data_IF_181867225157
#
_entry.id   IF_181867225157
#
_cell.length_a   1.000
_cell.length_b   1.000
_cell.length_c   1.000
_cell.angle_alpha   90.00
_cell.angle_beta   90.00
_cell.angle_gamma   90.00
#
_symmetry.space_group_name_H-M   'P 1'
#
loop_
_entity.id
_entity.type
_entity.pdbx_description
1 polymer ?
#
# COMPACT_ATOMS: atom_id res chain seq x y z
N UNK A 1 13.43 -52.35 -24.59
CA UNK A 1 12.95 -53.29 -23.49
C UNK A 1 14.45 -52.60 -22.45
N UNK A 2 14.08 -52.10 -21.35
CA UNK A 2 12.32 -51.65 -20.42
C UNK A 2 12.85 -51.62 -19.34
N UNK A 3 13.17 -50.18 -18.71
CA UNK A 3 12.60 -50.14 -17.58
C UNK A 3 13.58 -50.58 -16.19
N UNK A 4 14.20 -49.34 -14.99
CA UNK A 4 13.18 -49.33 -13.92
C UNK A 4 14.14 -48.06 -13.17
N UNK A 5 13.52 -46.84 -13.37
CA UNK A 5 13.11 -46.07 -12.19
C UNK A 5 13.78 -46.15 -10.90
N UNK A 6 14.87 -44.54 -10.97
CA UNK A 6 14.91 -44.54 -8.89
C UNK A 6 14.95 -42.72 -8.86
N UNK A 7 13.86 -42.44 -8.10
CA UNK A 7 13.60 -41.42 -7.63
C UNK A 7 13.97 -39.88 -7.66
N UNK A 8 12.86 -39.39 -8.33
CA UNK A 8 13.00 -38.46 -8.22
C UNK A 8 12.83 -37.36 -6.67
N UNK A 9 13.61 -36.35 -6.56
CA UNK A 9 13.25 -35.54 -5.68
C UNK A 9 14.08 -33.93 -5.95
N UNK A 10 13.78 -33.30 -6.90
CA UNK A 10 13.93 -32.37 -6.57
C UNK A 10 13.25 -31.31 -4.98
N UNK A 11 14.47 -31.00 -4.27
CA UNK A 11 13.65 -30.93 -2.99
C UNK A 11 13.81 -29.51 -2.65
N UNK A 12 12.44 -28.09 -4.04
CA UNK A 12 12.17 -27.12 -3.67
C UNK A 12 11.69 -26.86 -2.56
N UNK A 13 12.37 -26.50 -1.59
CA UNK A 13 12.55 -25.59 -0.02
C UNK A 13 12.49 -24.02 -0.16
N UNK A 14 10.63 -24.04 -0.90
CA UNK A 14 10.28 -22.83 -1.10
C UNK A 14 10.12 -22.27 0.37
N UNK A 15 10.77 -21.34 1.00
CA UNK A 15 10.68 -20.48 2.11
C UNK A 15 9.83 -19.10 1.81
N UNK A 16 8.43 -19.76 2.56
CA UNK A 16 7.53 -18.87 3.16
C UNK A 16 7.75 -17.72 4.02
N UNK A 17 8.91 -16.73 3.83
CA UNK A 17 8.98 -15.58 4.60
C UNK A 17 8.20 -15.10 4.63
N UNK A 18 6.98 -14.25 5.35
CA UNK A 18 5.98 -13.20 5.62
C UNK A 18 6.77 -12.40 5.41
N UNK A 19 7.14 -11.97 4.46
CA UNK A 19 7.43 -10.55 3.53
C UNK A 19 6.81 -9.81 4.46
N UNK A 20 6.95 -8.83 5.18
CA UNK A 20 5.94 -7.80 5.93
C UNK A 20 6.11 -7.13 3.84
N UNK A 21 4.54 -7.26 3.20
CA UNK A 21 4.13 -6.86 2.13
C UNK A 21 4.55 -5.35 2.31
N UNK A 22 5.98 -4.54 1.93
CA UNK A 22 5.97 -3.19 1.11
C UNK A 22 4.52 -2.69 0.65
N UNK A 23 3.95 -1.77 0.88
CA UNK A 23 2.86 -1.33 0.41
C UNK A 23 3.36 -0.47 -0.71
N UNK A 24 3.74 -0.77 -1.76
CA UNK A 24 4.45 -0.79 -3.11
C UNK A 24 3.61 0.72 -3.35
N UNK A 25 2.44 0.75 -2.65
CA UNK A 25 1.45 1.82 -3.57
C UNK A 25 0.96 2.88 -2.04
N UNK A 26 2.26 3.13 -1.46
CA UNK A 26 1.97 4.02 -0.06
C UNK A 26 2.96 5.46 -0.94
N UNK A 27 2.24 6.40 -0.11
CA UNK A 27 2.99 7.69 -0.61
C UNK A 27 3.49 8.15 1.07
N UNK A 28 4.49 8.36 0.80
CA UNK A 28 5.13 9.00 2.25
C UNK A 28 4.76 10.88 2.00
N UNK A 29 3.83 11.06 3.21
CA UNK A 29 3.41 12.18 3.79
C UNK A 29 3.76 12.88 5.13
N UNK A 30 4.99 14.22 5.12
CA UNK A 30 5.34 15.11 6.32
C UNK A 30 4.59 15.77 6.54
N UNK A 31 5.35 16.86 7.25
CA UNK A 31 4.87 18.27 7.76
C UNK A 31 4.53 19.11 6.48
N UNK A 32 5.39 19.11 5.59
CA UNK A 32 5.47 20.21 4.67
C UNK A 32 4.14 19.57 3.59
N UNK A 33 3.52 18.95 3.80
CA UNK A 33 2.27 17.85 2.43
C UNK A 33 1.05 18.30 3.04
N UNK A 34 1.02 19.18 4.54
CA UNK A 34 -0.38 19.85 4.94
C UNK A 34 -0.47 21.14 4.19
N UNK A 35 -1.40 21.85 4.14
CA UNK A 35 -1.91 23.55 4.05
C UNK A 35 -2.29 23.90 5.03
N UNK A 36 -2.65 22.87 5.96
CA UNK A 36 -3.12 23.17 7.26
C UNK A 36 -3.57 21.96 8.19
N UNK A 37 -3.21 22.29 9.62
CA UNK A 37 -2.80 21.43 10.86
C UNK A 37 -2.08 20.12 10.17
N UNK A 38 -1.71 18.96 10.15
CA UNK A 38 -0.48 17.99 10.56
C UNK A 38 -0.82 16.65 11.04
N UNK A 39 -0.10 15.57 10.96
CA UNK A 39 0.08 14.24 12.16
C UNK A 39 1.23 14.63 13.01
N UNK A 40 1.09 14.03 14.42
CA UNK A 40 2.08 13.70 15.08
C UNK A 40 3.77 13.09 14.51
N UNK A 41 3.41 12.65 13.72
CA UNK A 41 4.33 11.81 12.58
C UNK A 41 4.34 11.49 11.65
N UNK A 42 5.69 11.57 10.81
CA UNK A 42 5.63 11.10 9.19
C UNK A 42 4.98 9.64 9.43
N UNK A 43 3.89 9.69 8.03
CA UNK A 43 3.17 9.06 7.99
C UNK A 43 3.18 8.57 6.61
N UNK A 44 1.86 7.66 6.02
CA UNK A 44 1.95 6.72 4.61
C UNK A 44 0.37 7.31 4.70
N UNK A 45 0.20 7.90 3.06
CA UNK A 45 -1.23 7.34 2.41
C UNK A 45 -0.95 5.67 1.70
N UNK A 46 -2.17 5.08 2.30
CA UNK A 46 -2.34 3.87 1.15
C UNK A 46 -3.34 3.72 0.37
N UNK A 47 -3.25 4.22 -0.91
CA UNK A 47 -4.17 4.29 -1.94
C UNK A 47 -4.78 2.85 -1.91
N UNK A 48 -4.13 2.19 -1.72
CA UNK A 48 -4.44 0.62 -2.07
C UNK A 48 -5.74 -0.06 -1.30
N UNK A 49 -6.12 1.10 0.04
CA UNK A 49 -6.61 0.54 1.38
C UNK A 49 -8.19 1.51 1.25
N UNK A 50 -8.30 1.86 0.36
CA UNK A 50 -9.82 2.66 0.56
C UNK A 50 -10.82 1.95 0.84
N UNK A 51 -12.07 2.72 1.33
CA UNK A 51 -13.01 1.97 1.80
C UNK A 51 -13.70 3.24 2.02
N UNK A 52 -15.27 2.73 2.38
CA UNK A 52 -16.71 3.84 2.48
C UNK A 52 -16.68 4.21 3.54
N UNK A 53 -16.73 5.32 4.07
CA UNK A 53 -17.36 5.47 5.72
C UNK A 53 -18.53 6.60 5.78
N UNK A 54 -19.33 6.93 6.93
CA UNK A 54 -20.56 7.70 6.93
C UNK A 54 -19.52 8.52 7.61
N UNK A 55 -19.77 10.21 7.42
CA UNK A 55 -19.14 11.19 7.99
C UNK A 55 -19.52 11.35 9.73
N UNK A 56 -20.54 10.79 10.11
CA UNK A 56 -21.01 10.47 10.86
C UNK A 56 -19.78 9.91 12.27
N UNK A 57 -18.99 8.99 11.62
CA UNK A 57 -17.83 8.35 12.07
C UNK A 57 -16.51 9.62 12.74
N UNK A 58 -16.62 10.41 11.99
CA UNK A 58 -15.55 11.34 12.02
C UNK A 58 -15.51 12.56 13.18
N UNK A 59 -14.39 12.36 13.93
CA UNK A 59 -14.90 13.40 15.29
C UNK A 59 -14.25 14.61 15.34
N UNK A 60 -13.32 14.81 14.41
CA UNK A 60 -12.68 15.79 14.01
C UNK A 60 -11.35 15.92 12.59
N UNK A 61 -11.12 16.47 12.10
CA UNK A 61 -10.01 17.28 10.90
C UNK A 61 -8.85 17.25 11.37
N UNK A 62 -7.85 16.47 11.25
CA UNK A 62 -6.35 15.80 11.74
C UNK A 62 -6.07 17.39 11.15
N UNK A 63 -6.10 17.04 9.64
CA UNK A 63 -5.26 18.51 9.08
C UNK A 63 -5.65 18.35 7.44
N UNK A 64 -5.37 19.14 6.48
CA UNK A 64 -5.33 19.07 4.56
C UNK A 64 -4.11 19.17 4.23
N UNK A 65 -4.01 17.98 3.09
CA UNK A 65 -2.71 17.70 2.79
C UNK A 65 -3.18 18.89 1.21
N UNK A 66 -1.96 19.42 1.16
CA UNK A 66 -1.83 21.00 0.32
C UNK A 66 -1.70 19.95 -1.38
N UNK A 67 -2.02 20.56 -2.17
CA UNK A 67 -2.64 20.36 -3.92
C UNK A 67 -1.98 19.43 -4.32
N UNK A 68 -0.70 19.59 -4.17
CA UNK A 68 0.65 18.49 -4.62
C UNK A 68 0.78 17.35 -4.00
N UNK A 69 0.24 17.45 -2.60
CA UNK A 69 0.15 15.62 -2.09
C UNK A 69 -1.38 15.06 -2.74
N UNK A 70 -2.60 15.57 -2.24
CA UNK A 70 -3.58 15.72 -3.14
C UNK A 70 -3.41 14.91 -4.24
N UNK A 71 -2.86 15.73 -5.74
CA UNK A 71 -2.42 15.44 -6.93
C UNK A 71 -1.93 13.81 -6.92
N UNK A 72 -0.83 13.98 -6.23
CA UNK A 72 -0.15 12.60 -5.90
C UNK A 72 -0.56 11.05 -5.48
N UNK A 73 -1.95 11.21 -4.52
CA UNK A 73 -2.78 10.78 -3.98
C UNK A 73 -3.43 10.10 -5.44
N UNK A 74 -4.15 10.78 -6.14
CA UNK A 74 -5.30 10.75 -7.24
C UNK A 74 -4.53 10.19 -8.45
N UNK A 75 -3.55 10.30 -8.62
CA UNK A 75 -2.73 9.43 -9.93
C UNK A 75 -2.33 8.66 -9.50
N UNK A 76 -1.51 8.33 -7.90
CA UNK A 76 -1.80 6.44 -7.38
C UNK A 76 -2.94 5.76 -7.60
N UNK A 77 -3.98 6.55 -7.44
CA UNK A 77 -5.27 5.98 -7.26
C UNK A 77 -5.77 5.53 -8.93
N UNK A 78 -5.42 6.25 -10.04
CA UNK A 78 -5.83 5.94 -11.51
C UNK A 78 -4.61 4.75 -11.40
N UNK A 79 -3.61 4.90 -11.39
CA UNK A 79 -2.62 3.87 -11.61
C UNK A 79 -2.79 2.50 -11.11
N UNK A 80 -3.09 2.41 -9.78
CA UNK A 80 -4.09 1.45 -9.27
C UNK A 80 -5.23 0.62 -10.22
N UNK A 81 -6.08 1.70 -10.53
CA UNK A 81 -7.21 1.12 -10.98
C UNK A 81 -6.76 1.03 -12.79
N UNK A 82 -5.84 1.75 -13.26
CA UNK A 82 -5.35 1.18 -14.19
C UNK A 82 -4.55 -0.40 -14.43
N UNK A 83 -3.81 -0.61 -14.03
CA UNK A 83 -3.40 -2.05 -13.21
C UNK A 83 -4.25 -3.37 -13.27
N UNK A 84 -5.10 -2.96 -13.07
CA UNK A 84 -6.16 -3.90 -12.55
C UNK A 84 -7.19 -4.10 -13.64
#
# INVERSE_FOLDING_TARGET
MSLQHLAETTSSSARLRAARLRDHYAISITDMDFSEGSLHKQSNVRPNRLFSASTSLVLYQAGRLNDQAVTSVITRIIDILQAG
#
